data_IF_208660277065
#
_entry.id   IF_208660277065
#
_cell.length_a   1.000
_cell.length_b   1.000
_cell.length_c   1.000
_cell.angle_alpha   90.00
_cell.angle_beta   90.00
_cell.angle_gamma   90.00
#
_symmetry.space_group_name_H-M   'P 1'
#
loop_
_entity.id
_entity.type
_entity.pdbx_description
1 polymer ?
#
# COMPACT_ATOMS: atom_id res chain seq x y z
N UNK A 1 32.49 10.27 43.97
CA UNK A 1 31.61 11.11 45.50
C UNK A 1 30.11 10.08 44.87
N UNK A 2 29.77 9.11 46.08
CA UNK A 2 28.60 8.46 46.37
C UNK A 2 27.94 8.93 47.33
N UNK A 3 26.78 9.07 47.30
CA UNK A 3 25.52 9.65 48.63
C UNK A 3 24.38 8.31 48.38
N UNK A 4 24.12 8.66 49.64
CA UNK A 4 22.68 7.15 49.83
C UNK A 4 21.42 8.09 49.92
N UNK A 5 20.52 6.96 50.22
CA UNK A 5 18.65 7.28 50.01
C UNK A 5 18.42 8.06 52.21
N UNK A 6 17.18 8.86 52.03
CA UNK A 6 16.60 8.16 53.17
C UNK A 6 15.21 7.91 52.30
N UNK A 7 14.41 7.14 53.11
CA UNK A 7 12.92 6.96 52.47
C UNK A 7 11.48 7.55 53.71
N UNK A 8 10.70 7.71 52.84
CA UNK A 8 9.63 7.71 53.92
C UNK A 8 8.63 7.57 52.85
N UNK A 9 6.64 6.59 52.61
CA UNK A 9 5.91 6.03 53.75
C UNK A 9 5.25 6.94 54.60
N UNK A 10 4.01 7.07 54.72
CA UNK A 10 2.82 5.77 54.51
C UNK A 10 2.13 5.97 53.16
N UNK A 11 0.85 5.81 53.27
CA UNK A 11 -0.33 5.69 54.51
C UNK A 11 -1.44 5.01 53.48
N UNK A 12 -2.49 4.39 54.04
CA UNK A 12 -3.62 3.30 53.41
C UNK A 12 -5.18 4.08 53.27
N UNK A 13 -5.33 3.15 52.30
CA UNK A 13 -6.75 3.19 51.96
C UNK A 13 -8.31 4.08 52.31
N UNK A 14 -9.26 4.00 51.34
CA UNK A 14 -10.53 3.84 52.19
C UNK A 14 -11.08 3.21 50.59
N UNK A 15 -12.30 2.53 50.88
CA UNK A 15 -13.17 1.48 49.68
C UNK A 15 -14.53 2.22 49.55
N UNK A 16 -14.65 2.32 48.04
CA UNK A 16 -16.40 2.25 47.57
C UNK A 16 -16.39 1.59 45.94
N UNK A 17 -17.56 1.05 46.84
CA UNK A 17 -17.84 0.52 45.54
C UNK A 17 -18.43 0.80 44.28
N UNK A 18 -18.85 0.53 42.96
CA UNK A 18 -20.36 0.60 41.84
C UNK A 18 -19.98 -0.14 41.38
N UNK A 19 -20.91 -0.71 40.11
CA UNK A 19 -20.96 -2.43 39.70
C UNK A 19 -21.31 -1.65 38.46
N UNK A 20 -20.61 -2.45 37.20
CA UNK A 20 -21.60 -2.26 35.69
C UNK A 20 -21.16 -3.34 35.07
N UNK A 21 -21.81 -3.67 34.38
CA UNK A 21 -22.47 -5.33 33.78
C UNK A 21 -21.38 -6.03 32.75
N UNK A 22 -20.92 -7.18 32.64
CA UNK A 22 -19.76 -8.12 31.79
C UNK A 22 -20.47 -8.05 30.36
N UNK A 23 -20.53 -7.18 29.65
CA UNK A 23 -20.66 -7.34 27.92
C UNK A 23 -19.52 -6.09 27.18
N UNK A 24 -18.71 -6.67 26.48
CA UNK A 24 -18.79 -8.06 25.88
C UNK A 24 -17.31 -9.05 25.59
N UNK A 25 -16.78 -9.50 26.20
CA UNK A 25 -15.38 -10.12 25.98
C UNK A 25 -15.46 -11.11 24.20
N UNK A 26 -14.94 -10.30 23.39
CA UNK A 26 -15.16 -10.63 21.80
C UNK A 26 -14.19 -11.47 21.61
N UNK A 27 -14.36 -12.78 22.12
CA UNK A 27 -13.62 -14.46 21.77
C UNK A 27 -12.89 -14.47 20.73
N UNK A 28 -11.58 -14.34 19.79
CA UNK A 28 -11.39 -14.25 18.71
C UNK A 28 -11.61 -15.42 18.22
N UNK A 29 -13.24 -15.75 17.51
CA UNK A 29 -13.31 -16.89 16.64
C UNK A 29 -11.96 -17.93 16.22
N UNK A 30 -11.73 -19.13 16.45
CA UNK A 30 -10.27 -19.73 15.83
C UNK A 30 -10.58 -19.69 14.22
N UNK A 31 -11.48 -19.38 13.67
CA UNK A 31 -12.11 -18.92 11.91
C UNK A 31 -11.00 -17.68 11.96
N UNK A 32 -11.06 -16.68 12.56
CA UNK A 32 -10.68 -15.43 12.56
C UNK A 32 -9.00 -15.53 12.41
N UNK A 33 -8.49 -15.86 13.34
CA UNK A 33 -6.70 -16.27 13.55
C UNK A 33 -6.59 -16.82 12.30
N UNK A 34 -7.09 -18.32 11.85
CA UNK A 34 -6.73 -18.75 11.07
C UNK A 34 -6.08 -17.68 9.52
N UNK A 35 -7.81 -16.86 9.30
CA UNK A 35 -7.43 -16.12 8.31
C UNK A 35 -6.71 -14.65 8.21
N UNK A 36 -6.48 -14.46 9.16
CA UNK A 36 -5.52 -13.45 9.54
C UNK A 36 -4.12 -14.05 9.25
N UNK A 37 -3.57 -15.22 9.57
CA UNK A 37 -2.14 -15.88 9.77
C UNK A 37 -2.52 -15.79 8.12
N UNK A 38 -2.95 -16.25 7.36
CA UNK A 38 -3.32 -17.35 6.05
C UNK A 38 -2.60 -15.92 5.01
N UNK A 39 -3.21 -14.45 5.67
CA UNK A 39 -3.23 -13.27 4.64
C UNK A 39 -1.65 -12.78 4.97
N UNK A 40 -1.32 -12.93 6.04
CA UNK A 40 0.08 -12.31 6.19
C UNK A 40 0.98 -13.22 5.87
N UNK A 41 0.73 -14.69 5.40
CA UNK A 41 2.06 -15.12 4.56
C UNK A 41 1.92 -15.14 3.25
N UNK A 42 1.07 -14.74 2.57
CA UNK A 42 0.40 -14.65 1.26
C UNK A 42 0.92 -12.75 1.14
N UNK A 43 1.11 -12.38 1.88
CA UNK A 43 1.85 -10.92 2.16
C UNK A 43 3.58 -11.05 1.88
N UNK A 44 4.38 -11.67 2.71
CA UNK A 44 5.34 -12.55 2.88
C UNK A 44 5.82 -12.84 1.83
N UNK A 45 5.12 -13.51 0.73
CA UNK A 45 5.37 -14.32 -0.36
C UNK A 45 5.52 -13.53 -1.75
N UNK A 46 4.51 -12.62 -1.46
CA UNK A 46 4.48 -11.31 -2.30
C UNK A 46 5.75 -10.01 -2.39
N UNK A 47 6.06 -10.20 -0.88
CA UNK A 47 7.32 -9.36 -0.88
C UNK A 47 8.40 -10.19 -1.12
N UNK A 48 8.41 -11.29 -1.26
CA UNK A 48 10.22 -12.06 -1.92
C UNK A 48 10.19 -12.58 -3.39
N UNK A 49 8.94 -12.22 -3.91
CA UNK A 49 8.90 -12.26 -5.38
C UNK A 49 8.86 -11.23 -6.03
N UNK A 50 8.53 -9.70 -5.39
CA UNK A 50 9.22 -8.29 -5.64
C UNK A 50 10.73 -8.59 -5.46
N UNK A 51 11.25 -8.93 -4.24
CA UNK A 51 12.71 -8.93 -3.66
C UNK A 51 13.61 -9.69 -5.28
N UNK A 52 13.04 -11.09 -5.63
CA UNK A 52 13.72 -11.81 -6.72
C UNK A 52 13.45 -11.01 -8.07
N UNK A 53 12.53 -10.35 -7.87
CA UNK A 53 12.32 -9.93 -9.08
C UNK A 53 13.71 -8.45 -9.32
N UNK A 54 13.62 -7.82 -8.10
CA UNK A 54 14.53 -6.34 -8.28
C UNK A 54 16.28 -6.80 -7.91
N UNK A 55 16.42 -8.29 -7.14
CA UNK A 55 17.75 -8.98 -7.15
C UNK A 55 18.24 -9.51 -8.96
N UNK A 56 17.28 -10.08 -10.07
CA UNK A 56 17.39 -10.40 -11.23
C UNK A 56 17.77 -9.32 -12.10
N UNK A 57 17.15 -7.67 -11.26
CA UNK A 57 16.72 -6.70 -12.47
C UNK A 57 18.57 -5.83 -11.93
N UNK A 58 18.90 -6.51 -10.83
CA UNK A 58 20.05 -5.48 -10.22
C UNK A 58 21.50 -6.36 -11.02
N UNK A 59 21.44 -7.84 -11.03
CA UNK A 59 22.38 -8.95 -11.50
C UNK A 59 22.39 -8.87 -13.24
N UNK A 60 21.18 -8.76 -13.72
CA UNK A 60 21.39 -7.86 -15.21
C UNK A 60 21.78 -6.55 -15.63
N UNK A 61 21.92 -5.72 -14.66
CA UNK A 61 22.29 -4.31 -14.50
C UNK A 61 23.88 -4.42 -14.17
N UNK A 62 24.53 -5.34 -13.61
CA UNK A 62 25.65 -5.41 -13.41
C UNK A 62 26.42 -6.59 -14.23
N UNK A 63 25.19 -7.30 -14.98
CA UNK A 63 26.56 -8.41 -15.62
C UNK A 63 26.23 -8.49 -17.48
N UNK A 64 25.25 -7.41 -17.70
CA UNK A 64 24.91 -6.64 -19.50
C UNK A 64 26.22 -5.19 -19.70
N UNK A 65 27.11 -6.20 -20.71
CA UNK A 65 27.78 -5.30 -21.61
C UNK A 65 26.98 -4.90 -22.74
N UNK A 66 26.10 -3.66 -22.64
CA UNK A 66 25.00 -2.97 -23.61
C UNK A 66 25.54 -2.63 -24.44
N UNK A 67 24.79 -3.24 -26.15
CA UNK A 67 25.46 -2.90 -27.18
C UNK A 67 24.81 -1.12 -27.54
N UNK A 68 24.09 -0.77 -26.61
CA UNK A 68 23.79 0.69 -26.80
C UNK A 68 22.51 1.03 -28.10
N UNK A 69 22.41 -0.08 -28.96
CA UNK A 69 21.60 -0.28 -29.93
C UNK A 69 20.17 -0.38 -30.01
N UNK A 70 19.75 -1.31 -29.55
CA UNK A 70 18.52 -2.29 -29.16
C UNK A 70 17.92 -1.80 -27.74
N UNK A 71 17.18 -0.73 -27.76
CA UNK A 71 16.04 -0.43 -26.60
C UNK A 71 14.89 -0.24 -26.99
N UNK A 72 14.48 -0.85 -25.98
CA UNK A 72 12.92 -1.52 -25.64
C UNK A 72 11.90 -0.11 -26.07
N UNK A 73 12.55 0.92 -25.89
CA UNK A 73 11.68 2.39 -26.00
C UNK A 73 12.20 3.60 -26.91
N UNK A 74 11.59 3.95 -27.83
CA UNK A 74 12.40 4.68 -29.00
C UNK A 74 12.83 5.91 -28.25
N UNK A 75 13.99 6.14 -28.28
CA UNK A 75 14.86 7.22 -27.25
C UNK A 75 14.22 8.59 -27.66
N UNK A 76 13.60 8.47 -29.02
CA UNK A 76 12.76 10.38 -29.46
C UNK A 76 11.64 10.54 -28.94
N UNK A 77 11.19 9.44 -28.29
CA UNK A 77 10.12 9.69 -27.96
C UNK A 77 9.96 9.82 -26.55
N UNK A 78 11.55 9.64 -25.69
CA UNK A 78 11.32 9.38 -24.59
C UNK A 78 12.20 11.36 -24.20
N UNK A 79 12.98 11.40 -25.03
CA UNK A 79 13.45 12.68 -25.39
C UNK A 79 12.51 14.08 -25.49
N UNK A 80 11.50 13.55 -25.99
CA UNK A 80 10.34 14.33 -26.79
C UNK A 80 9.17 14.66 -25.31
N UNK A 81 9.14 13.26 -24.25
CA UNK A 81 8.52 14.31 -22.75
C UNK A 81 9.16 14.58 -22.11
N UNK A 82 10.71 14.30 -21.47
CA UNK A 82 11.60 15.36 -20.85
C UNK A 82 11.55 16.58 -21.83
N UNK A 83 10.88 16.81 -22.81
CA UNK A 83 10.88 18.24 -23.24
C UNK A 83 9.63 18.81 -23.48
N UNK A 84 8.64 18.03 -22.82
CA UNK A 84 7.24 19.04 -22.18
C UNK A 84 7.34 19.76 -20.98
N UNK A 85 8.38 20.02 -20.40
CA UNK A 85 8.97 20.93 -19.45
C UNK A 85 9.94 21.90 -20.14
N UNK A 86 9.09 23.04 -19.71
CA UNK A 86 9.90 24.34 -20.43
C UNK A 86 11.03 24.51 -19.47
N UNK A 87 11.88 24.13 -18.74
CA UNK A 87 12.65 24.54 -18.27
C UNK A 87 14.14 23.53 -18.99
N UNK A 88 13.97 22.45 -18.79
CA UNK A 88 14.59 21.34 -19.51
C UNK A 88 15.21 21.94 -20.97
N UNK A 89 16.39 22.45 -20.85
CA UNK A 89 17.27 23.67 -21.61
C UNK A 89 18.33 22.46 -22.91
N UNK A 90 19.24 21.72 -21.83
CA UNK A 90 19.16 20.52 -22.98
C UNK A 90 19.92 19.09 -21.79
N UNK A 91 19.87 17.84 -22.52
CA UNK A 91 19.41 16.67 -22.42
C UNK A 91 20.78 16.26 -22.49
N UNK A 92 21.37 15.21 -21.94
CA UNK A 92 22.87 14.34 -22.44
C UNK A 92 21.98 12.85 -23.07
N UNK A 93 23.29 12.55 -23.95
CA UNK A 93 22.73 11.43 -24.87
C UNK A 93 22.61 9.77 -23.75
N UNK A 94 23.32 10.05 -22.77
CA UNK A 94 22.59 9.21 -21.80
C UNK A 94 21.66 8.95 -21.19
N UNK A 95 21.06 9.97 -21.17
CA UNK A 95 19.37 10.24 -20.00
C UNK A 95 18.65 9.61 -20.65
N UNK A 96 18.12 9.83 -21.69
CA UNK A 96 17.35 9.01 -22.89
C UNK A 96 17.71 7.61 -22.82
N UNK A 97 18.97 6.90 -23.00
CA UNK A 97 19.25 5.63 -22.40
C UNK A 97 18.47 5.32 -21.38
N UNK A 98 19.57 5.55 -20.19
CA UNK A 98 19.39 4.98 -19.08
C UNK A 98 17.35 5.02 -18.27
N UNK A 99 16.66 6.37 -19.14
CA UNK A 99 15.08 6.42 -19.01
C UNK A 99 15.21 5.40 -19.70
N UNK A 100 15.21 4.66 -21.29
CA UNK A 100 14.55 3.43 -21.72
C UNK A 100 14.94 2.15 -20.86
N UNK A 101 15.83 1.84 -20.25
CA UNK A 101 15.73 0.61 -19.07
C UNK A 101 15.49 1.06 -17.81
N UNK A 102 14.93 2.27 -17.21
CA UNK A 102 14.46 2.45 -15.90
C UNK A 102 12.63 2.65 -16.30
N UNK A 103 12.61 2.90 -17.52
CA UNK A 103 10.45 2.41 -17.81
C UNK A 103 10.59 1.33 -18.14
N UNK A 104 11.78 0.28 -18.52
CA UNK A 104 11.17 -0.81 -18.94
C UNK A 104 11.25 -1.91 -17.48
N UNK A 105 12.12 -1.57 -16.70
CA UNK A 105 11.83 -1.86 -14.95
C UNK A 105 10.54 -1.71 -14.50
N UNK A 106 10.38 -0.19 -14.59
CA UNK A 106 9.13 0.42 -13.65
C UNK A 106 7.79 0.07 -14.15
N UNK A 107 7.67 -0.57 -15.78
CA UNK A 107 6.38 -0.61 -16.44
C UNK A 107 6.55 -2.52 -15.96
N UNK A 108 7.75 -2.78 -16.09
CA UNK A 108 7.68 -4.71 -15.30
C UNK A 108 7.08 -4.28 -14.26
N UNK A 109 7.52 -3.97 -12.94
CA UNK A 109 7.46 -3.53 -11.67
C UNK A 109 5.86 -3.19 -11.46
N UNK A 110 5.39 -1.98 -11.86
CA UNK A 110 4.25 -1.97 -11.49
C UNK A 110 2.93 -2.69 -12.52
N UNK A 111 3.22 -3.63 -13.32
CA UNK A 111 2.49 -4.57 -13.75
C UNK A 111 2.50 -5.55 -12.99
N UNK A 112 3.74 -6.23 -12.48
CA UNK A 112 3.93 -7.27 -11.66
C UNK A 112 3.16 -7.02 -10.37
N UNK A 113 3.20 -6.04 -9.26
CA UNK A 113 2.25 -5.55 -8.41
C UNK A 113 0.76 -5.48 -8.27
N UNK A 114 0.48 -4.99 -9.67
CA UNK A 114 -0.98 -4.83 -10.25
C UNK A 114 -1.40 -6.59 -10.47
N UNK A 115 -0.61 -7.51 -11.14
CA UNK A 115 -1.21 -8.31 -11.48
C UNK A 115 -1.23 -9.41 -10.18
N UNK A 116 -0.99 -8.91 -8.87
CA UNK A 116 -0.91 -9.42 -7.46
C UNK A 116 -2.43 -9.19 -7.31
N UNK A 117 -3.41 -7.90 -7.51
CA UNK A 117 -4.50 -7.33 -7.43
C UNK A 117 -5.62 -8.21 -8.01
N UNK A 118 -4.71 -8.68 -9.53
CA UNK A 118 -5.91 -9.93 -10.48
C UNK A 118 -5.65 -11.16 -9.80
N UNK A 119 -4.54 -11.78 -9.29
CA UNK A 119 -4.76 -13.25 -9.01
C UNK A 119 -5.60 -12.50 -7.23
N UNK A 120 -4.98 -12.15 -6.63
CA UNK A 120 -6.12 -11.77 -5.25
C UNK A 120 -7.74 -11.61 -5.51
N UNK A 121 -8.39 -10.90 -7.12
CA UNK A 121 -9.86 -11.11 -7.61
C UNK A 121 -9.87 -12.26 -8.30
N UNK A 122 -9.38 -13.32 -8.15
CA UNK A 122 -8.83 -14.57 -9.22
C UNK A 122 -9.32 -14.32 -10.55
N UNK A 123 -9.08 -12.95 -11.18
CA UNK A 123 -8.96 -12.42 -12.74
C UNK A 123 -8.07 -13.28 -13.66
N UNK A 124 -7.68 -13.66 -14.60
CA UNK A 124 -6.45 -13.43 -15.52
C UNK A 124 -6.45 -12.42 -16.63
N UNK A 125 -7.54 -11.14 -16.51
CA UNK A 125 -7.26 -9.79 -16.87
C UNK A 125 -7.32 -8.67 -16.14
N UNK A 126 -5.99 -8.04 -16.18
CA UNK A 126 -5.32 -7.15 -15.79
C UNK A 126 -6.33 -5.74 -16.16
N UNK A 127 -6.49 -5.12 -15.05
CA UNK A 127 -7.46 -3.46 -14.73
C UNK A 127 -7.11 -2.49 -14.28
N UNK A 128 -7.61 -1.12 -14.99
CA UNK A 128 -6.92 -0.07 -14.11
C UNK A 128 -7.29 0.05 -12.07
N UNK A 129 -8.12 -0.73 -12.33
CA UNK A 129 -8.45 -0.71 -10.51
C UNK A 129 -7.37 -1.36 -9.72
N UNK A 130 -6.62 -2.49 -10.77
CA UNK A 130 -5.08 -3.21 -10.15
C UNK A 130 -4.02 -2.33 -10.08
N UNK A 131 -4.16 -1.43 -11.03
CA UNK A 131 -2.94 -0.12 -10.74
C UNK A 131 -3.27 0.65 -9.83
N UNK A 132 -4.18 0.98 -9.45
CA UNK A 132 -4.71 1.89 -8.79
C UNK A 132 -4.55 1.47 -7.21
N UNK A 133 -4.63 0.20 -7.26
CA UNK A 133 -4.39 -0.83 -5.59
C UNK A 133 -2.84 -1.03 -5.45
N UNK A 134 -2.20 -1.28 -6.45
CA UNK A 134 -1.00 -1.76 -6.46
C UNK A 134 -0.47 -0.02 -6.25
N UNK A 135 -0.97 1.21 -6.54
CA UNK A 135 -0.02 2.32 -6.32
C UNK A 135 -0.54 2.74 -4.77
N UNK A 136 -2.09 2.39 -4.69
CA UNK A 136 -2.23 2.93 -3.17
C UNK A 136 -1.33 1.80 -2.31
N UNK A 137 -0.39 0.64 -2.48
CA UNK A 137 -0.10 -0.07 -1.73
C UNK A 137 1.73 0.49 -1.19
N UNK A 138 2.08 1.24 -2.01
CA UNK A 138 3.30 1.96 -1.78
C UNK A 138 3.53 3.49 -2.36
N UNK A 139 4.02 4.17 -0.99
CA UNK A 139 4.48 5.33 -1.20
C UNK A 139 5.46 5.77 -2.28
N UNK A 140 6.48 4.97 -2.34
CA UNK A 140 7.19 4.69 -3.94
C UNK A 140 6.25 5.04 -5.07
N UNK A 141 5.27 5.35 -5.16
CA UNK A 141 4.15 5.51 -6.04
C UNK A 141 3.30 6.71 -6.41
N UNK A 142 3.37 7.55 -4.77
CA UNK A 142 2.39 8.43 -4.95
C UNK A 142 2.60 9.69 -5.49
N UNK A 143 3.71 10.00 -6.74
CA UNK A 143 3.94 10.69 -7.64
C UNK A 143 2.53 10.76 -8.58
N UNK A 144 2.15 9.39 -8.30
CA UNK A 144 0.83 8.70 -9.88
C UNK A 144 0.00 9.21 -9.11
N UNK A 145 -0.69 9.78 -7.85
CA UNK A 145 -2.00 10.35 -6.89
C UNK A 145 -2.90 10.89 -7.93
N UNK A 146 -2.62 11.81 -9.24
CA UNK A 146 -2.88 13.17 -9.92
C UNK A 146 -3.45 12.34 -11.46
N UNK A 147 -2.51 11.14 -11.49
CA UNK A 147 -2.71 10.20 -12.53
C UNK A 147 -3.47 9.06 -12.96
N UNK A 148 -3.56 8.62 -11.09
CA UNK A 148 -4.30 7.05 -11.35
C UNK A 148 -5.45 7.66 -9.54
N UNK A 149 -6.65 8.02 -9.91
CA UNK A 149 -7.35 8.14 -8.76
C UNK A 149 -7.44 7.32 -8.63
N UNK A 150 -7.25 7.05 -6.92
CA UNK A 150 -8.08 5.71 -6.32
C UNK A 150 -9.70 5.75 -6.21
N UNK A 151 -10.23 4.50 -6.35
CA UNK A 151 -11.57 4.05 -6.29
C UNK A 151 -12.14 4.52 -4.87
N UNK A 152 -12.93 5.55 -4.60
CA UNK A 152 -13.48 5.84 -2.69
C UNK A 152 -14.14 4.80 -3.22
N UNK A 153 -13.99 4.04 -1.69
CA UNK A 153 -14.22 3.14 -0.69
C UNK A 153 -15.63 3.51 -0.64
N UNK A 154 -17.21 3.53 -0.59
CA UNK A 154 -18.49 3.90 -0.62
C UNK A 154 -18.55 4.31 1.05
N UNK A 155 -18.53 4.81 1.90
CA UNK A 155 -18.32 5.27 3.30
C UNK A 155 -19.92 5.16 3.30
N UNK A 156 -20.12 4.14 4.03
CA UNK A 156 -21.24 3.57 4.22
C UNK A 156 -22.34 4.50 5.30
N UNK A 157 -23.20 4.70 4.24
CA UNK A 157 -23.88 5.99 5.27
C UNK A 157 -24.84 5.83 6.31
N UNK A 158 -24.43 5.39 7.40
CA UNK A 158 -24.95 4.97 8.61
C UNK A 158 -26.31 5.85 8.92
N UNK A 159 -27.30 5.13 8.35
CA UNK A 159 -29.05 5.26 8.07
C UNK A 159 -29.21 5.21 9.87
N UNK A 160 -29.05 6.24 9.98
CA UNK A 160 -29.84 6.53 11.94
C UNK A 160 -31.37 5.94 10.98
N UNK A 161 -32.27 5.06 12.50
CA UNK A 161 -33.26 4.55 11.80
C UNK A 161 -34.46 5.79 12.50
N UNK A 162 -35.31 5.66 11.18
CA UNK A 162 -37.01 6.78 12.09
C UNK A 162 -37.36 6.00 12.97
N UNK A 163 -37.17 6.42 13.92
CA UNK A 163 -38.10 6.70 14.70
C UNK A 163 -39.77 6.49 14.10
N UNK A 164 -40.70 5.85 14.13
CA UNK A 164 -42.09 6.00 13.91
C UNK A 164 -42.52 6.86 14.95
N UNK A 165 -43.70 7.45 14.67
CA UNK A 165 -44.85 8.29 15.74
C UNK A 165 -45.75 7.26 16.44
N UNK A 166 -45.65 6.79 17.43
CA UNK A 166 -46.82 5.75 17.84
C UNK A 166 -48.09 6.52 18.02
N UNK A 167 -48.81 5.92 17.29
CA UNK A 167 -50.14 6.11 17.19
C UNK A 167 -51.26 6.52 18.44
N UNK A 168 -51.29 7.91 19.06
CA UNK A 168 -52.25 7.78 19.71
C UNK A 168 -53.48 7.37 19.70
N UNK A 169 -53.90 6.22 20.00
CA UNK A 169 -55.47 6.15 20.03
C UNK A 169 -56.72 6.99 20.17
N UNK A 170 -57.50 7.33 20.08
CA UNK A 170 -58.50 8.31 20.82
C UNK A 170 -60.00 7.81 20.67
N UNK A 171 -60.75 7.54 21.76
CA UNK A 171 -62.04 7.52 21.70
C UNK A 171 -62.93 8.68 20.83
#
# INVERSE_FOLDING_TARGET
MTEQTPQTAVDQSVSATSNVAPTSTATPSASTHIQTQQQLQQQQQNQAFMQQFWSRQITLAEQFESDFKNHPLPLARIKKVMKSDQDVKMISAEAPILFSKACEIFISEITMRAWIHAEENKRRTLQRSDVASAVSRSDQFDFLIDIVPREEVPKSSNRRPKEEPVGVNAF
#
